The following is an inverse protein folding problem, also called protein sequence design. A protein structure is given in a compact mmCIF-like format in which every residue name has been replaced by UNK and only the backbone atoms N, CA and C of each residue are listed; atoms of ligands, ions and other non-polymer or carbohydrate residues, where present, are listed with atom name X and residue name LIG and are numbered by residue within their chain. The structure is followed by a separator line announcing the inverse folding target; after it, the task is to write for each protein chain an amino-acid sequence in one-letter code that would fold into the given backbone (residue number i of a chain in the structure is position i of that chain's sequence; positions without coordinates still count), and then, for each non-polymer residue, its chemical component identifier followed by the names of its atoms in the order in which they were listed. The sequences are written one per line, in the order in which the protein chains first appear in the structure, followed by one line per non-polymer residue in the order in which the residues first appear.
data_IF_817655236130
#
_entry.id   IF_817655236130
#
_cell.length_a   1.000
_cell.length_b   1.000
_cell.length_c   1.000
_cell.angle_alpha   90.00
_cell.angle_beta   90.00
_cell.angle_gamma   90.00
#
_symmetry.space_group_name_H-M   'P 1'
#
loop_
_entity.id
_entity.type
_entity.pdbx_description
1 polymer ?
#
# COMPACT_ATOMS: atom_id res chain seq x y z
N UNK A 1 6.79 33.81 18.25
CA UNK A 1 5.83 33.55 17.51
C UNK A 1 4.55 32.79 18.46
N UNK A 2 5.18 31.54 19.43
CA UNK A 2 3.97 30.45 19.37
C UNK A 2 3.80 31.25 20.91
N UNK A 3 4.16 32.34 21.43
CA UNK A 3 3.74 32.59 23.12
C UNK A 3 2.66 33.47 23.30
N UNK A 4 2.28 33.80 22.55
CA UNK A 4 0.72 35.08 22.41
C UNK A 4 -0.28 34.47 21.93
N UNK A 5 -0.78 33.00 22.07
CA UNK A 5 -1.98 32.45 22.04
C UNK A 5 -2.79 31.97 23.35
N UNK A 6 -1.77 31.66 24.30
CA UNK A 6 -2.31 31.11 25.61
C UNK A 6 -2.56 31.50 26.75
N UNK A 7 -2.92 33.43 26.90
CA UNK A 7 -3.46 34.06 27.57
C UNK A 7 -4.73 34.33 27.53
N UNK A 8 -5.76 34.00 26.72
CA UNK A 8 -6.97 34.21 26.35
C UNK A 8 -8.52 33.55 27.01
N UNK A 9 -8.10 32.36 27.51
CA UNK A 9 -9.14 31.74 28.14
C UNK A 9 -8.42 31.41 29.96
N UNK A 10 -8.96 32.00 30.67
CA UNK A 10 -8.92 32.40 32.00
C UNK A 10 -10.13 33.00 32.31
N UNK A 11 -11.04 32.31 33.15
CA UNK A 11 -12.37 32.71 34.07
C UNK A 11 -13.49 32.91 33.11
N UNK A 12 -14.17 31.85 33.48
CA UNK A 12 -16.33 31.49 33.35
C UNK A 12 -16.34 30.68 33.45
N UNK A 13 -16.27 30.44 34.99
CA UNK A 13 -17.03 29.13 35.73
C UNK A 13 -18.64 29.13 35.49
N UNK A 14 -19.09 28.84 34.85
CA UNK A 14 -20.43 28.39 34.05
C UNK A 14 -20.80 26.99 34.57
N UNK A 15 -21.20 27.06 35.70
CA UNK A 15 -21.49 25.97 36.55
C UNK A 15 -23.24 26.24 36.58
N UNK A 16 -23.87 26.60 35.49
CA UNK A 16 -25.44 26.84 35.13
C UNK A 16 -25.52 25.31 35.24
N UNK A 17 -26.76 24.96 34.93
CA UNK A 17 -27.41 23.27 34.22
C UNK A 17 -27.49 23.54 32.44
N UNK A 18 -27.47 24.68 32.26
CA UNK A 18 -27.61 24.67 30.78
C UNK A 18 -26.58 24.27 30.08
N UNK A 19 -24.89 25.13 30.56
CA UNK A 19 -24.02 24.53 30.62
C UNK A 19 -23.90 23.11 30.57
N UNK A 20 -23.83 22.97 31.34
CA UNK A 20 -23.78 21.27 31.60
C UNK A 20 -24.17 20.46 30.61
N UNK A 21 -25.68 20.99 30.34
CA UNK A 21 -26.35 20.22 29.37
C UNK A 21 -25.85 20.47 27.92
N UNK A 22 -25.04 21.95 27.66
CA UNK A 22 -24.66 22.43 26.18
C UNK A 22 -22.99 21.92 25.71
N UNK A 23 -22.41 21.10 27.14
CA UNK A 23 -21.22 20.77 27.04
C UNK A 23 -21.69 18.85 27.31
N UNK A 24 -22.82 18.18 27.43
CA UNK A 24 -22.92 17.00 27.14
C UNK A 24 -23.56 16.68 25.71
N UNK A 25 -24.40 17.86 25.05
CA UNK A 25 -25.14 17.71 24.18
C UNK A 25 -24.01 17.71 22.89
N UNK A 26 -22.89 19.19 23.33
CA UNK A 26 -21.47 18.98 21.98
C UNK A 26 -21.20 17.34 22.01
N UNK A 27 -20.84 16.83 23.29
CA UNK A 27 -19.74 16.06 23.59
C UNK A 27 -20.42 14.00 23.01
N UNK A 28 -22.38 14.47 22.82
CA UNK A 28 -23.02 13.40 22.11
C UNK A 28 -23.08 13.58 20.86
N UNK A 29 -23.37 15.19 20.10
CA UNK A 29 -22.96 15.40 18.64
C UNK A 29 -21.47 14.59 18.21
N UNK A 30 -20.51 14.68 18.79
CA UNK A 30 -19.24 14.38 18.33
C UNK A 30 -19.37 12.56 18.59
N UNK A 31 -19.82 12.13 18.95
CA UNK A 31 -19.94 10.54 19.05
C UNK A 31 -20.67 10.23 17.94
N UNK A 32 -21.71 11.15 17.36
CA UNK A 32 -22.59 10.43 16.75
C UNK A 32 -21.98 10.43 15.04
N UNK A 33 -20.90 11.42 14.79
CA UNK A 33 -20.33 11.74 13.61
C UNK A 33 -18.56 10.83 13.62
N UNK A 34 -18.49 10.31 14.84
CA UNK A 34 -16.72 10.09 14.54
C UNK A 34 -17.23 8.63 13.85
N UNK A 35 -16.16 8.43 12.80
CA UNK A 35 -15.49 7.51 12.16
C UNK A 35 -14.42 6.10 13.12
N UNK A 36 -15.43 4.95 13.60
CA UNK A 36 -14.75 4.33 13.98
C UNK A 36 -14.09 3.30 13.52
N UNK A 37 -12.53 3.30 13.98
CA UNK A 37 -10.76 2.32 13.02
C UNK A 37 -10.77 1.51 14.04
N UNK A 38 -10.59 0.29 13.73
CA UNK A 38 -10.16 -0.71 14.53
C UNK A 38 -9.05 -1.20 13.47
N UNK A 39 -7.47 -0.94 14.56
CA UNK A 39 -6.41 -1.29 14.00
C UNK A 39 -6.32 -2.67 14.10
N UNK A 40 -6.23 -3.90 13.83
CA UNK A 40 -5.71 -5.16 13.92
C UNK A 40 -4.57 -5.58 13.97
N UNK A 41 -4.15 -5.57 15.21
CA UNK A 41 -2.61 -5.70 15.61
C UNK A 41 -2.45 -7.29 16.09
N UNK A 42 -1.97 -7.88 14.90
CA UNK A 42 -1.30 -9.47 15.30
C UNK A 42 -0.02 -9.50 15.63
N UNK A 43 0.55 -10.85 16.80
CA UNK A 43 1.88 -10.77 17.10
C UNK A 43 2.97 -10.22 15.81
N UNK A 44 4.33 -9.91 16.35
CA UNK A 44 5.50 -8.95 15.40
C UNK A 44 4.55 -8.29 14.44
N UNK A 45 3.63 -7.26 14.67
CA UNK A 45 2.89 -6.14 13.85
C UNK A 45 4.20 -5.23 13.17
N UNK A 46 4.49 -4.71 12.21
CA UNK A 46 5.25 -4.01 11.82
C UNK A 46 5.61 -3.29 12.33
N UNK A 47 6.90 -2.15 13.17
CA UNK A 47 6.66 -1.43 14.20
C UNK A 47 6.32 -0.13 13.00
N UNK A 48 6.75 0.41 12.15
CA UNK A 48 6.36 1.43 10.73
C UNK A 48 5.18 1.58 10.42
N UNK A 49 4.80 0.18 10.17
CA UNK A 49 3.13 0.09 9.66
C UNK A 49 2.34 0.25 10.78
N UNK A 50 2.58 0.19 11.82
CA UNK A 50 1.50 0.10 13.11
C UNK A 50 1.36 1.60 13.18
N UNK A 51 2.75 2.50 13.94
CA UNK A 51 3.16 4.07 14.00
C UNK A 51 2.40 4.77 12.98
N UNK A 52 2.30 4.45 11.65
CA UNK A 52 2.19 5.48 10.83
C UNK A 52 0.74 5.71 10.39
N UNK A 53 0.06 4.87 10.33
CA UNK A 53 -1.53 4.22 10.65
C UNK A 53 -2.16 5.23 11.67
N UNK A 54 -1.47 4.86 13.13
CA UNK A 54 -2.07 5.79 13.98
C UNK A 54 -1.71 7.24 14.06
N UNK A 55 -0.37 7.79 13.55
CA UNK A 55 -0.08 8.93 13.87
C UNK A 55 -0.86 9.95 12.14
N UNK A 56 -1.09 8.97 11.13
CA UNK A 56 -1.65 9.84 10.09
C UNK A 56 -3.28 9.85 10.52
N UNK A 57 -4.01 9.12 11.29
CA UNK A 57 -5.08 9.17 11.93
C UNK A 57 -5.51 10.92 13.11
N UNK A 58 -4.35 10.17 13.81
CA UNK A 58 -4.20 11.85 14.66
C UNK A 58 -4.04 12.79 14.27
N UNK A 59 -3.12 13.30 13.82
CA UNK A 59 -2.48 14.12 12.91
C UNK A 59 -3.59 14.64 12.18
N UNK A 60 -4.74 13.89 11.86
CA UNK A 60 -5.57 14.43 10.83
C UNK A 60 -7.28 15.03 11.68
N UNK A 61 -6.96 14.54 13.07
CA UNK A 61 -8.07 14.97 14.03
C UNK A 61 -7.27 16.18 14.73
N UNK A 62 -6.21 16.56 14.84
CA UNK A 62 -5.65 17.35 15.36
C UNK A 62 -5.81 18.75 14.19
N UNK A 63 -5.72 18.62 13.40
CA UNK A 63 -5.41 20.17 11.95
C UNK A 63 -6.95 19.51 11.73
N UNK A 64 -7.97 19.11 11.98
CA UNK A 64 -9.69 19.40 11.66
C UNK A 64 -9.91 20.14 12.56
N UNK A 65 -9.52 20.09 14.33
CA UNK A 65 -9.89 20.78 15.11
C UNK A 65 -8.68 22.13 14.91
N UNK A 66 -7.83 22.23 14.22
CA UNK A 66 -6.89 23.40 14.29
C UNK A 66 -7.67 24.39 13.14
N UNK A 67 -8.19 23.85 12.34
CA UNK A 67 -8.56 24.28 11.05
C UNK A 67 -10.02 24.48 10.84
N UNK A 68 -10.25 24.39 12.28
CA UNK A 68 -12.22 24.75 12.53
C UNK A 68 -12.93 23.56 11.52
N UNK A 69 -12.44 22.86 10.81
CA UNK A 69 -13.40 22.12 9.97
C UNK A 69 -14.00 21.09 10.66
N UNK A 70 -15.41 21.35 10.42
CA UNK A 70 -16.88 20.53 10.79
C UNK A 70 -16.08 18.79 10.27
N UNK A 71 -15.01 18.57 10.19
CA UNK A 71 -14.45 17.18 9.55
C UNK A 71 -15.21 16.10 10.67
N UNK A 72 -15.37 14.99 10.60
CA UNK A 72 -15.57 13.84 11.52
C UNK A 72 -14.44 13.67 11.70
N UNK A 73 -14.32 13.24 13.72
CA UNK A 73 -13.47 12.77 13.93
C UNK A 73 -13.12 11.13 13.96
N UNK A 74 -11.74 11.36 13.56
CA UNK A 74 -11.32 9.28 13.69
C UNK A 74 -10.87 8.84 15.17
N UNK A 75 -11.86 8.11 15.27
CA UNK A 75 -11.87 7.09 16.78
C UNK A 75 -10.83 6.03 16.46
N UNK A 76 -9.97 5.81 16.74
CA UNK A 76 -8.95 4.70 16.39
C UNK A 76 -8.85 4.36 17.59
N UNK A 77 -8.66 2.67 17.41
CA UNK A 77 -8.73 1.62 18.65
C UNK A 77 -7.77 0.61 18.35
N UNK A 78 -6.68 0.31 18.34
CA UNK A 78 -5.70 -0.82 18.41
C UNK A 78 -6.62 -2.14 19.07
N UNK A 79 -6.75 -3.14 18.28
CA UNK A 79 -7.47 -4.36 18.75
C UNK A 79 -6.73 -5.68 18.65
N UNK A 80 -6.77 -6.75 19.20
CA UNK A 80 -6.12 -7.85 19.27
C UNK A 80 -7.21 -9.19 19.40
N UNK A 81 -6.19 -10.29 18.89
CA UNK A 81 -7.12 -11.66 18.74
C UNK A 81 -6.42 -12.33 20.18
N UNK A 82 -5.39 -11.63 20.73
CA UNK A 82 -4.48 -11.99 21.54
C UNK A 82 -4.52 -10.91 22.82
N UNK A 83 -4.38 -11.26 24.26
CA UNK A 83 -4.19 -10.25 25.58
C UNK A 83 -2.80 -8.98 25.20
N UNK A 84 -2.00 -9.84 24.69
CA UNK A 84 -0.42 -9.67 24.49
C UNK A 84 0.09 -9.27 22.97
N UNK A 85 0.36 -8.19 22.58
CA UNK A 85 0.79 -7.78 21.08
C UNK A 85 2.03 -7.17 21.46
N UNK A 86 3.40 -7.88 20.49
CA UNK A 86 4.69 -7.65 20.34
C UNK A 86 4.51 -6.97 18.90
N UNK A 87 5.26 -5.64 18.67
CA UNK A 87 5.74 -5.38 17.47
C UNK A 87 7.46 -6.68 17.09
N UNK A 88 7.58 -6.16 15.65
CA UNK A 88 8.29 -6.90 14.86
C UNK A 88 10.16 -6.61 15.94
N UNK A 89 9.70 -5.57 16.32
CA UNK A 89 11.09 -5.25 17.07
C UNK A 89 11.21 -5.63 18.76
N UNK A 90 10.08 -5.95 18.73
CA UNK A 90 9.77 -6.69 20.23
C UNK A 90 9.16 -5.85 21.67
N UNK A 91 8.39 -4.02 20.73
CA UNK A 91 7.79 -3.52 21.72
C UNK A 91 6.29 -3.61 21.69
N UNK A 92 6.40 -3.71 23.24
CA UNK A 92 4.61 -4.35 23.47
C UNK A 92 3.69 -3.38 23.29
N UNK A 93 2.84 -3.42 22.48
CA UNK A 93 1.31 -3.21 21.56
C UNK A 93 0.24 -2.98 23.05
N UNK A 94 -0.34 -2.49 23.62
CA UNK A 94 -1.37 -2.12 24.52
C UNK A 94 -2.58 -2.40 22.58
N UNK A 95 -3.02 -3.48 23.71
CA UNK A 95 -4.30 -4.17 22.49
C UNK A 95 -5.83 -4.57 23.40
N UNK A 96 -6.89 -3.75 22.72
CA UNK A 96 -8.18 -4.07 23.40
C UNK A 96 -8.75 -5.59 22.48
N UNK A 97 -9.05 -6.30 23.56
CA UNK A 97 -9.79 -7.79 22.32
C UNK A 97 -10.62 -7.42 21.52
N UNK A 98 -10.72 -8.33 20.48
CA UNK A 98 -11.24 -7.51 19.52
C UNK A 98 -12.75 -7.44 19.73
N UNK A 99 -13.61 -6.55 19.82
CA UNK A 99 -14.64 -6.52 20.22
C UNK A 99 -15.60 -6.95 18.95
N UNK A 100 -16.51 -8.67 19.72
CA UNK A 100 -17.80 -9.09 18.34
C UNK A 100 -18.75 -8.75 18.51
N UNK A 101 -19.21 -7.69 19.32
CA UNK A 101 -20.41 -6.90 19.32
C UNK A 101 -21.05 -5.51 18.74
N UNK A 102 -19.54 -4.72 18.66
CA UNK A 102 -19.20 -3.57 18.10
C UNK A 102 -18.44 -3.37 16.50
N UNK A 103 -19.59 -3.21 15.67
CA UNK A 103 -18.57 -3.19 14.08
C UNK A 103 -18.22 -1.77 14.24
N UNK A 104 -16.56 -1.87 13.33
CA UNK A 104 -16.40 -0.43 13.16
C UNK A 104 -16.53 -0.01 12.05
N UNK A 105 -16.30 1.28 11.43
CA UNK A 105 -17.14 1.30 10.01
C UNK A 105 -15.43 1.32 8.98
N UNK A 106 -14.27 1.07 9.74
CA UNK A 106 -13.26 0.77 9.31
C UNK A 106 -12.19 -0.31 9.85
N UNK A 107 -12.07 -1.39 9.20
CA UNK A 107 -10.72 -1.89 10.13
C UNK A 107 -9.47 -2.34 9.29
N UNK A 108 -8.85 -1.75 9.47
CA UNK A 108 -6.99 -1.92 9.11
C UNK A 108 -6.23 -2.85 9.61
N UNK A 109 -5.53 -4.04 8.73
CA UNK A 109 -4.98 -4.96 8.89
C UNK A 109 -3.57 -4.33 8.67
N UNK A 110 -2.66 -3.65 9.86
CA UNK A 110 -1.45 -3.82 9.28
C UNK A 110 -0.54 -5.11 9.38
N UNK A 111 0.76 -4.64 8.30
CA UNK A 111 1.62 -5.63 8.01
C UNK A 111 2.20 -6.33 9.15
N UNK A 112 2.89 -7.62 9.00
CA UNK A 112 3.53 -8.62 10.06
C UNK A 112 4.76 -8.63 9.80
N UNK A 113 5.88 -8.36 10.83
CA UNK A 113 7.38 -8.26 10.53
C UNK A 113 7.97 -9.03 9.66
N UNK A 114 7.86 -10.62 8.61
CA UNK A 114 8.45 -11.12 7.95
C UNK A 114 8.63 -10.71 6.35
N UNK A 115 9.91 -10.50 5.95
CA UNK A 115 10.16 -10.18 4.98
C UNK A 115 10.53 -10.95 4.01
N UNK A 116 10.84 -12.34 4.37
CA UNK A 116 10.99 -13.66 3.40
C UNK A 116 9.98 -14.96 3.52
N UNK A 117 9.83 -15.44 1.92
CA UNK A 117 8.41 -16.14 2.10
C UNK A 117 8.71 -17.46 3.02
N UNK A 118 9.68 -18.09 3.67
CA UNK A 118 9.58 -19.51 4.64
C UNK A 118 9.17 -18.52 5.72
N UNK A 119 9.81 -17.82 6.82
CA UNK A 119 9.12 -17.42 8.07
C UNK A 119 7.59 -16.73 7.94
N UNK A 120 7.33 -15.99 6.86
CA UNK A 120 6.15 -16.05 6.58
C UNK A 120 4.59 -16.94 6.48
N UNK A 121 5.62 -17.89 5.50
CA UNK A 121 4.28 -18.96 5.82
C UNK A 121 4.02 -20.16 7.01
N UNK A 122 5.41 -19.41 7.85
CA UNK A 122 4.99 -20.60 9.00
C UNK A 122 4.36 -19.26 9.89
N UNK A 123 4.58 -18.13 9.91
CA UNK A 123 3.77 -16.98 10.62
C UNK A 123 2.18 -16.89 10.18
N UNK A 124 1.99 -16.75 8.91
CA UNK A 124 0.15 -17.54 8.09
C UNK A 124 -0.35 -18.46 8.86
N UNK A 125 0.56 -19.42 8.95
CA UNK A 125 -0.29 -20.99 9.91
C UNK A 125 -0.58 -20.89 11.37
N UNK A 126 -0.25 -19.62 11.87
CA UNK A 126 -0.79 -19.92 13.35
C UNK A 126 -1.53 -19.44 13.18
N UNK A 127 -1.91 -19.66 15.07
CA UNK A 127 -3.40 -19.84 14.79
C UNK A 127 -4.19 -18.06 15.42
N UNK A 128 -3.44 -17.48 15.64
CA UNK A 128 -3.65 -15.74 15.59
C UNK A 128 -4.51 -15.74 14.50
N UNK A 129 -3.75 -15.89 12.98
CA UNK A 129 -3.74 -15.59 12.15
C UNK A 129 -5.54 -15.87 11.74
N UNK A 130 -5.81 -17.78 12.00
CA UNK A 130 -6.94 -17.63 12.05
C UNK A 130 -8.09 -17.48 12.78
N UNK A 131 -7.66 -17.30 13.72
CA UNK A 131 -8.76 -16.09 14.68
C UNK A 131 -8.84 -14.93 14.17
N UNK A 132 -7.76 -14.02 13.82
CA UNK A 132 -7.92 -12.96 13.16
C UNK A 132 -8.80 -12.90 11.72
N UNK A 133 -8.78 -14.07 10.98
CA UNK A 133 -9.27 -13.93 9.88
C UNK A 133 -11.35 -14.50 10.18
N UNK A 134 -10.94 -15.31 11.52
CA UNK A 134 -12.40 -15.44 11.90
C UNK A 134 -13.36 -14.06 11.97
N UNK A 135 -12.64 -13.43 12.55
CA UNK A 135 -13.10 -11.74 13.59
C UNK A 135 -13.28 -10.68 12.08
N UNK A 136 -12.29 -10.71 11.02
CA UNK A 136 -12.63 -10.22 9.88
C UNK A 136 -13.80 -10.64 8.89
N UNK A 137 -13.83 -11.65 8.66
CA UNK A 137 -15.23 -12.33 8.41
C UNK A 137 -16.36 -11.38 9.11
N UNK A 138 -16.49 -11.90 10.33
CA UNK A 138 -17.20 -11.23 11.44
C UNK A 138 -17.57 -10.01 11.38
N UNK A 139 -16.89 -9.08 11.01
CA UNK A 139 -17.01 -7.59 10.89
C UNK A 139 -17.62 -7.59 9.08
N UNK A 140 -16.82 -8.05 8.44
CA UNK A 140 -17.24 -7.83 6.87
C UNK A 140 -18.19 -8.12 6.54
N UNK A 141 -18.93 -9.11 7.67
CA UNK A 141 -20.29 -10.15 7.12
C UNK A 141 -21.05 -8.99 7.41
N UNK A 142 -20.91 -7.82 8.36
CA UNK A 142 -21.79 -6.91 9.09
C UNK A 142 -21.95 -5.77 8.21
N UNK A 143 -20.81 -5.50 7.24
CA UNK A 143 -21.02 -4.02 6.62
C UNK A 143 -19.46 -3.21 6.46
N UNK A 144 -18.40 -3.91 7.61
CA UNK A 144 -17.59 -3.19 8.01
C UNK A 144 -16.36 -3.04 6.29
N UNK A 145 -16.20 -1.88 6.12
CA UNK A 145 -15.06 -1.71 5.29
C UNK A 145 -14.03 -2.14 5.83
N UNK A 146 -13.12 -3.14 4.79
CA UNK A 146 -11.88 -3.61 5.51
C UNK A 146 -10.57 -3.37 4.87
N UNK A 147 -9.40 -2.91 5.32
CA UNK A 147 -8.25 -2.51 4.59
C UNK A 147 -6.93 -3.18 5.00
N UNK A 148 -6.02 -3.47 4.14
CA UNK A 148 -4.81 -3.93 4.75
C UNK A 148 -3.86 -3.73 3.64
N UNK A 149 -2.97 -3.31 4.55
CA UNK A 149 -1.21 -2.89 3.85
C UNK A 149 -0.06 -3.42 3.87
N UNK A 150 0.83 -3.97 2.54
CA UNK A 150 1.98 -4.54 2.96
C UNK A 150 1.67 -5.79 3.23
N UNK A 151 2.34 -6.99 3.99
CA UNK A 151 1.84 -8.21 4.20
C UNK A 151 1.20 -7.82 4.92
N UNK A 152 0.19 -7.14 5.84
CA UNK A 152 -1.08 -6.98 6.04
C UNK A 152 -2.28 -7.82 4.99
N UNK A 153 -2.11 -7.74 3.93
CA UNK A 153 -2.92 -8.10 2.46
C UNK A 153 -2.83 -9.50 2.72
N UNK A 154 -1.69 -10.39 3.02
CA UNK A 154 -1.65 -12.09 3.40
C UNK A 154 -2.60 -12.39 4.34
N UNK A 155 -2.66 -11.81 5.48
CA UNK A 155 -3.44 -12.13 6.65
C UNK A 155 -4.82 -11.97 5.92
N UNK A 156 -5.21 -10.77 5.38
CA UNK A 156 -6.54 -10.35 5.00
C UNK A 156 -7.18 -11.80 3.44
N UNK A 157 -6.26 -12.21 2.92
CA UNK A 157 -6.56 -13.32 2.03
C UNK A 157 -6.41 -14.50 2.83
N UNK A 158 -5.77 -14.57 4.08
CA UNK A 158 -6.13 -15.81 4.96
C UNK A 158 -7.55 -15.92 5.37
N UNK A 159 -8.17 -14.97 5.28
CA UNK A 159 -9.38 -14.96 5.63
C UNK A 159 -10.74 -15.07 4.80
N UNK A 160 -9.98 -15.48 3.03
CA UNK A 160 -10.52 -15.92 2.22
C UNK A 160 -11.37 -14.70 2.08
N UNK A 161 -11.50 -13.37 2.52
CA UNK A 161 -12.11 -11.99 1.67
C UNK A 161 -11.56 -11.45 0.03
N UNK A 162 -10.51 -11.92 0.25
CA UNK A 162 -9.98 -11.67 -0.94
C UNK A 162 -10.53 -12.52 -2.55
N UNK A 163 -11.10 -13.50 -2.05
CA UNK A 163 -11.18 -14.30 -2.85
C UNK A 163 -12.24 -14.18 -4.06
N UNK A 164 -11.93 -13.80 -5.61
CA UNK A 164 -12.51 -13.41 -6.81
C UNK A 164 -12.17 -11.60 -6.79
N UNK A 165 -11.20 -11.17 -5.85
CA UNK A 165 -10.78 -9.79 -5.68
C UNK A 165 -9.74 -9.31 -6.32
N UNK A 166 -9.92 -8.03 -6.56
CA UNK A 166 -8.78 -7.40 -6.69
C UNK A 166 -7.97 -6.95 -5.89
N UNK A 167 -6.43 -7.05 -5.80
CA UNK A 167 -5.63 -6.52 -4.85
C UNK A 167 -4.46 -6.29 -5.16
N UNK A 168 -3.52 -5.76 -4.07
CA UNK A 168 -2.33 -5.78 -4.34
C UNK A 168 -1.57 -5.73 -2.88
N UNK A 169 -0.32 -5.87 -3.03
CA UNK A 169 0.56 -6.49 -1.99
C UNK A 169 1.96 -5.66 -2.22
N UNK A 170 2.83 -6.00 -1.01
CA UNK A 170 4.15 -5.74 -1.05
C UNK A 170 4.92 -6.60 -2.60
N UNK A 171 5.52 -5.63 -3.21
CA UNK A 171 6.20 -6.46 -4.61
C UNK A 171 7.61 -7.61 -4.63
N UNK A 172 7.86 -7.37 -3.58
CA UNK A 172 8.74 -8.56 -3.43
C UNK A 172 8.14 -10.37 -3.17
N UNK A 173 7.12 -9.98 -2.50
CA UNK A 173 6.04 -11.55 -2.11
C UNK A 173 5.29 -11.85 -2.64
N UNK A 174 5.17 -10.79 -4.32
CA UNK A 174 4.18 -10.90 -5.38
C UNK A 174 4.23 -12.43 -5.92
N UNK A 175 4.74 -13.31 -6.06
CA UNK A 175 5.40 -14.57 -6.50
C UNK A 175 4.52 -15.61 -5.24
N UNK A 176 4.62 -14.96 -4.53
CA UNK A 176 4.57 -16.38 -3.27
C UNK A 176 2.85 -15.90 -2.78
N UNK A 177 2.44 -14.86 -3.33
CA UNK A 177 1.15 -14.33 -3.09
C UNK A 177 0.23 -14.92 -4.15
N UNK A 178 0.52 -14.52 -5.30
CA UNK A 178 -0.14 -15.36 -6.47
C UNK A 178 -0.32 -17.19 -6.90
N UNK A 179 1.23 -17.59 -5.56
CA UNK A 179 1.15 -19.09 -5.60
C UNK A 179 -0.09 -18.90 -4.39
N UNK A 180 0.14 -19.12 -3.61
CA UNK A 180 -0.87 -18.69 -2.22
C UNK A 180 -2.67 -18.65 -2.93
N UNK A 181 -2.32 -17.69 -2.94
CA UNK A 181 -3.36 -17.41 -3.60
C UNK A 181 -4.40 -17.07 -5.29
N UNK A 182 -4.56 -18.20 -5.79
CA UNK A 182 -4.50 -17.96 -7.17
C UNK A 182 -5.98 -17.63 -7.76
N UNK A 183 -6.87 -17.14 -6.28
CA UNK A 183 -8.28 -17.01 -6.85
C UNK A 183 -8.38 -15.25 -6.75
N UNK A 184 -7.10 -14.78 -6.33
CA UNK A 184 -6.89 -13.31 -5.89
C UNK A 184 -6.61 -12.46 -7.45
N UNK A 185 -6.85 -11.43 -8.05
CA UNK A 185 -6.23 -10.69 -8.96
C UNK A 185 -5.39 -9.71 -8.39
N UNK A 186 -4.36 -10.29 -8.34
CA UNK A 186 -3.33 -8.99 -7.59
C UNK A 186 -2.54 -8.21 -8.75
N UNK A 187 -2.62 -6.97 -8.16
CA UNK A 187 -2.10 -6.06 -9.10
C UNK A 187 -1.06 -5.28 -8.57
N UNK A 188 0.28 -6.10 -7.90
CA UNK A 188 1.56 -5.70 -7.70
C UNK A 188 2.09 -4.18 -8.20
N UNK A 189 1.91 -3.59 -9.20
CA UNK A 189 2.05 -2.03 -10.03
C UNK A 189 1.51 -0.76 -9.01
N UNK A 190 0.02 -0.82 -8.57
CA UNK A 190 -0.73 -0.27 -7.92
C UNK A 190 -0.11 0.07 -6.28
N UNK A 191 -0.20 1.41 -6.14
CA UNK A 191 0.14 1.73 -4.60
C UNK A 191 -1.13 1.11 -3.71
N UNK A 192 -2.82 1.41 -3.94
CA UNK A 192 -3.51 1.35 -3.50
C UNK A 192 -4.78 0.25 -4.83
N UNK A 193 -5.25 -0.62 -4.53
CA UNK A 193 -6.30 -0.86 -5.33
C UNK A 193 -7.67 -1.48 -4.31
N UNK A 194 -8.59 -0.85 -4.54
CA UNK A 194 -10.47 -1.02 -3.91
C UNK A 194 -11.26 -1.90 -5.19
N UNK A 195 -11.63 -2.69 -4.15
CA UNK A 195 -12.28 -4.11 -4.95
C UNK A 195 -13.77 -3.72 -3.79
N UNK A 196 -14.64 -3.31 -3.80
CA UNK A 196 -15.73 -2.93 -2.99
C UNK A 196 -15.65 -2.37 -1.80
N UNK A 197 -15.66 -3.46 -0.92
CA UNK A 197 -15.80 -2.62 0.58
C UNK A 197 -13.87 -3.28 1.14
N UNK A 198 -13.09 -3.84 0.10
CA UNK A 198 -12.10 -3.92 0.60
C UNK A 198 -11.01 -2.81 0.04
N UNK A 199 -9.77 -2.32 0.71
CA UNK A 199 -9.01 -1.87 -0.14
C UNK A 199 -7.16 -2.37 0.44
N UNK A 200 -7.09 -2.51 -0.22
CA UNK A 200 -4.85 -3.22 -0.12
C UNK A 200 -4.27 -1.62 -0.61
N UNK A 201 -3.37 -1.88 -0.10
CA UNK A 201 -1.90 -1.22 -0.47
C UNK A 201 -0.50 -1.87 -0.79
N UNK A 202 0.01 -1.26 -1.37
CA UNK A 202 1.76 -2.17 -1.93
C UNK A 202 2.43 -2.38 -0.67
N UNK A 203 3.65 -1.71 -1.03
CA UNK A 203 4.83 -1.88 -0.07
C UNK A 203 5.08 -1.10 1.04
N UNK A 204 6.02 -1.34 1.90
CA UNK A 204 6.08 -1.34 3.73
C UNK A 204 5.74 -0.21 4.06
N UNK A 205 6.08 1.53 3.23
CA UNK A 205 5.19 2.67 3.94
C UNK A 205 3.96 3.09 3.36
N UNK A 206 2.99 2.13 2.41
CA UNK A 206 2.11 2.35 2.20
C UNK A 206 1.08 2.38 3.22
N UNK A 207 1.38 2.03 4.19
CA UNK A 207 0.47 2.07 5.52
C UNK A 207 -0.13 3.82 5.93
N UNK A 208 0.76 4.43 5.32
CA UNK A 208 0.62 6.29 5.13
C UNK A 208 -0.16 6.28 3.88
N UNK A 209 -0.05 5.89 3.15
CA UNK A 209 -1.00 6.13 1.62
C UNK A 209 -2.11 5.81 2.03
N UNK A 210 -2.31 4.30 2.72
CA UNK A 210 -3.63 3.55 3.26
C UNK A 210 -4.79 4.58 3.98
N UNK A 211 -4.11 4.60 5.21
CA UNK A 211 -4.65 5.97 5.95
C UNK A 211 -5.18 7.54 5.03
N UNK A 212 -3.82 7.97 4.98
CA UNK A 212 -4.62 9.09 3.92
C UNK A 212 -5.65 8.71 3.06
N UNK A 213 -5.93 7.52 2.44
CA UNK A 213 -6.81 7.27 0.88
C UNK A 213 -7.99 6.94 2.10
N UNK A 214 -7.80 6.37 3.46
CA UNK A 214 -9.44 6.55 3.99
C UNK A 214 -9.95 8.13 4.27
N UNK A 215 -8.59 8.39 5.31
CA UNK A 215 -9.50 9.94 5.43
C UNK A 215 -9.77 10.79 4.59
N UNK A 216 -9.52 10.51 2.93
CA UNK A 216 -9.96 10.93 1.81
C UNK A 216 -11.08 10.48 1.42
N UNK A 217 -12.02 9.75 1.93
CA UNK A 217 -13.10 8.82 1.78
C UNK A 217 -14.32 9.86 2.26
N UNK A 218 -13.81 10.57 3.56
CA UNK A 218 -14.52 11.40 4.03
C UNK A 218 -14.42 12.85 3.86
N UNK A 219 -13.06 13.26 3.93
CA UNK A 219 -12.90 14.75 3.74
C UNK A 219 -11.60 14.56 3.01
N UNK A 220 -11.78 15.25 1.37
CA UNK A 220 -10.35 15.02 0.68
C UNK A 220 -9.46 16.60 0.55
N UNK A 221 -10.14 17.26 1.26
CA UNK A 221 -9.50 18.56 2.05
C UNK A 221 -8.65 18.29 3.34
N UNK A 222 -9.17 17.57 4.18
CA UNK A 222 -8.58 17.21 5.51
C UNK A 222 -7.18 16.28 4.51
N UNK A 223 -7.25 15.12 4.12
CA UNK A 223 -6.42 14.52 3.42
C UNK A 223 -5.21 15.00 2.79
N UNK A 224 -5.47 15.93 2.21
CA UNK A 224 -4.52 16.86 1.31
C UNK A 224 -3.52 17.45 2.42
N UNK A 225 -4.08 18.19 3.18
CA UNK A 225 -3.92 18.77 4.50
C UNK A 225 -3.15 18.31 5.39
N UNK A 226 -3.17 17.14 5.65
CA UNK A 226 -2.83 15.81 6.64
C UNK A 226 -1.43 15.59 5.75
N UNK A 227 -1.45 15.30 4.23
CA UNK A 227 -0.57 14.58 3.09
C UNK A 227 0.42 15.91 3.76
N UNK A 228 0.57 16.79 3.52
CA UNK A 228 1.23 18.45 3.31
C UNK A 228 1.47 18.19 4.97
N UNK A 229 1.02 17.68 5.82
CA UNK A 229 1.88 18.13 7.61
C UNK A 229 2.82 16.98 7.54
N UNK A 230 2.56 15.83 7.40
CA UNK A 230 3.33 14.74 6.98
C UNK A 230 4.49 14.56 6.31
N UNK A 231 4.33 15.56 4.79
CA UNK A 231 5.26 15.93 3.87
C UNK A 231 5.39 14.53 2.98
N UNK A 232 3.77 13.89 2.98
CA UNK A 232 4.15 12.86 2.46
C UNK A 232 3.52 13.16 0.78
N UNK A 233 4.70 12.77 -0.46
CA UNK A 233 3.76 13.28 -1.33
C UNK A 233 2.74 11.92 -1.93
N UNK A 234 1.98 12.13 -3.21
CA UNK A 234 1.43 11.36 -3.52
C UNK A 234 1.64 10.33 -4.77
N UNK A 235 1.72 9.00 -4.21
CA UNK A 235 2.32 7.43 -4.42
C UNK A 235 1.48 6.98 -5.45
N UNK A 236 1.14 7.07 -6.86
CA UNK A 236 -0.26 6.37 -7.45
C UNK A 236 0.27 4.59 -7.89
N UNK A 237 1.96 4.56 -7.89
CA UNK A 237 2.29 3.53 -8.30
C UNK A 237 3.43 2.91 -7.09
N UNK A 238 3.38 1.92 -7.43
CA UNK A 238 5.09 1.29 -6.17
C UNK A 238 5.62 0.48 -7.90
N UNK A 239 5.65 0.84 -9.09
CA UNK A 239 6.16 -0.12 -10.16
C UNK A 239 7.48 0.84 -10.17
N UNK A 240 8.07 2.28 -9.97
CA UNK A 240 9.41 2.43 -9.58
C UNK A 240 9.73 1.56 -8.78
N UNK A 241 9.38 1.28 -7.67
CA UNK A 241 10.28 0.48 -6.19
C UNK A 241 10.63 -0.70 -6.90
N UNK A 242 10.11 -1.46 -7.85
CA UNK A 242 10.01 -3.01 -8.25
C UNK A 242 11.38 -3.30 -8.85
N UNK A 243 12.23 -3.98 -8.08
CA UNK A 243 13.37 -4.41 -8.37
C UNK A 243 13.28 -5.71 -8.98
N UNK A 244 13.08 -5.82 -10.41
CA UNK A 244 13.53 -6.77 -11.25
C UNK A 244 13.89 -7.92 -11.05
N UNK A 245 15.71 -7.99 -10.83
CA UNK A 245 16.12 -8.89 -10.70
C UNK A 245 16.11 -9.50 -9.24
N UNK A 246 15.15 -8.95 -8.10
CA UNK A 246 14.50 -9.50 -7.37
C UNK A 246 13.62 -10.65 -7.31
N UNK A 247 12.55 -10.23 -8.07
CA UNK A 247 11.67 -11.05 -8.74
C UNK A 247 12.64 -12.25 -9.76
N UNK A 248 12.87 -12.17 -10.12
CA UNK A 248 13.43 -12.84 -11.15
C UNK A 248 14.51 -13.94 -10.62
N UNK A 249 15.18 -13.55 -9.65
CA UNK A 249 15.96 -14.75 -8.89
C UNK A 249 15.47 -15.26 -8.23
N UNK A 250 14.27 -15.28 -8.10
CA UNK A 250 13.23 -16.56 -7.60
C UNK A 250 12.80 -18.04 -8.58
N UNK A 251 13.52 -17.45 -9.47
CA UNK A 251 13.21 -18.52 -10.70
C UNK A 251 14.05 -18.87 -11.52
N UNK A 252 15.21 -20.13 -11.62
CA UNK A 252 16.26 -19.95 -12.66
C UNK A 252 15.64 -19.96 -14.37
N UNK A 253 14.73 -20.28 -14.55
CA UNK A 253 14.20 -19.81 -15.67
C UNK A 253 13.78 -18.50 -16.51
N UNK A 254 13.34 -17.86 -14.97
CA UNK A 254 12.66 -16.73 -15.43
C UNK A 254 13.93 -15.68 -15.32
N UNK A 255 15.14 -16.30 -14.68
CA UNK A 255 16.00 -15.20 -14.10
C UNK A 255 17.11 -15.39 -15.84
N UNK A 256 17.20 -16.81 -16.25
CA UNK A 256 17.63 -16.58 -17.90
C UNK A 256 17.42 -15.67 -18.64
N UNK A 257 15.75 -15.76 -18.95
CA UNK A 257 15.03 -14.61 -19.65
C UNK A 257 15.53 -13.58 -19.53
N UNK A 258 15.46 -13.00 -18.13
CA UNK A 258 15.80 -11.88 -17.86
C UNK A 258 17.29 -11.07 -18.03
N UNK A 259 18.48 -11.99 -17.86
CA UNK A 259 19.66 -11.80 -18.24
C UNK A 259 19.72 -11.62 -19.75
N UNK A 260 19.24 -12.57 -20.79
CA UNK A 260 19.24 -12.37 -21.65
C UNK A 260 17.91 -11.03 -22.28
N UNK A 261 17.08 -10.73 -21.58
CA UNK A 261 16.13 -9.13 -22.12
C UNK A 261 17.28 -7.93 -21.99
N UNK A 262 18.00 -8.60 -20.41
CA UNK A 262 18.61 -6.90 -20.75
C UNK A 262 19.89 -6.67 -21.45
N UNK A 263 20.53 -7.91 -22.01
CA UNK A 263 21.26 -7.97 -23.16
C UNK A 263 20.88 -7.05 -24.45
N UNK A 264 19.90 -7.16 -24.17
CA UNK A 264 19.06 -6.91 -25.62
C UNK A 264 18.10 -5.89 -26.11
N UNK A 265 17.96 -4.89 -24.78
CA UNK A 265 16.98 -3.56 -25.02
C UNK A 265 16.88 -3.04 -26.05
N UNK A 266 18.41 -2.59 -26.89
CA UNK A 266 18.30 -2.27 -28.10
C UNK A 266 17.61 -3.03 -29.48
N UNK A 267 17.65 -4.16 -29.20
CA UNK A 267 17.25 -4.71 -30.26
C UNK A 267 15.21 -5.05 -30.40
N UNK A 268 14.92 -6.06 -31.59
CA UNK A 268 13.55 -6.49 -31.46
C UNK A 268 13.42 -7.80 -30.33
N UNK A 269 12.11 -7.74 -30.14
CA UNK A 269 11.73 -8.82 -28.74
C UNK A 269 11.32 -9.73 -29.56
N UNK A 270 11.83 -11.03 -29.67
CA UNK A 270 11.41 -11.97 -30.17
C UNK A 270 11.26 -13.19 -29.21
N UNK A 271 9.88 -14.50 -29.10
CA UNK A 271 9.31 -14.92 -28.31
C UNK A 271 10.09 -16.36 -28.35
N UNK A 272 10.69 -16.72 -29.45
CA UNK A 272 11.32 -17.91 -29.88
C UNK A 272 12.99 -18.02 -28.91
N UNK A 273 13.54 -16.24 -29.66
CA UNK A 273 14.75 -16.32 -29.26
C UNK A 273 15.04 -16.39 -27.47
N UNK A 274 13.60 -15.99 -26.94
CA UNK A 274 13.80 -15.48 -25.73
C UNK A 274 13.29 -16.69 -24.83
N UNK A 275 12.71 -17.88 -25.69
CA UNK A 275 12.50 -18.83 -24.74
C UNK A 275 13.58 -20.01 -24.74
N UNK A 276 14.28 -19.98 -26.12
CA UNK A 276 15.31 -20.78 -26.59
C UNK A 276 16.35 -20.59 -25.42
N UNK A 277 16.56 -18.46 -25.17
CA UNK A 277 18.01 -18.63 -24.26
C UNK A 277 17.45 -19.13 -22.22
N UNK A 278 15.95 -19.26 -22.69
CA UNK A 278 15.68 -19.64 -21.09
C UNK A 278 15.55 -20.79 -21.12
N UNK A 279 16.12 -21.67 -21.90
CA UNK A 279 15.91 -23.29 -22.41
C UNK A 279 14.64 -23.63 -21.67
N UNK A 280 13.37 -23.17 -22.38
CA UNK A 280 12.35 -23.82 -22.38
C UNK A 280 11.67 -23.53 -23.55
N UNK A 281 10.17 -24.23 -23.92
CA UNK A 281 9.44 -23.91 -24.77
C UNK A 281 8.69 -22.36 -24.50
N UNK A 282 7.86 -21.94 -25.65
CA UNK A 282 7.36 -20.31 -25.14
C UNK A 282 6.39 -20.44 -24.81
N UNK A 283 5.42 -21.77 -24.40
CA UNK A 283 4.27 -21.64 -23.65
C UNK A 283 4.76 -22.00 -21.92
N UNK A 284 5.73 -22.83 -21.91
CA UNK A 284 6.30 -22.71 -20.53
C UNK A 284 7.02 -21.53 -19.64
N UNK A 285 7.90 -20.74 -20.36
CA UNK A 285 8.49 -19.38 -20.52
C UNK A 285 6.99 -18.43 -20.36
N UNK A 286 6.09 -18.49 -21.16
CA UNK A 286 4.76 -17.55 -20.91
C UNK A 286 3.76 -17.94 -19.63
N UNK A 287 4.07 -18.86 -19.01
CA UNK A 287 3.75 -19.37 -18.09
C UNK A 287 4.34 -19.37 -16.44
N UNK A 288 5.69 -19.60 -16.73
CA UNK A 288 6.70 -19.04 -15.58
C UNK A 288 6.71 -17.69 -15.58
N UNK A 289 6.40 -16.71 -16.77
CA UNK A 289 6.37 -15.18 -16.38
C UNK A 289 5.64 -14.69 -15.66
N UNK A 290 4.64 -15.37 -16.09
CA UNK A 290 3.18 -15.25 -15.73
C UNK A 290 2.97 -15.13 -13.87
N UNK A 291 3.61 -16.89 -13.52
CA UNK A 291 3.33 -16.96 -12.38
C UNK A 291 4.79 -16.61 -11.51
N UNK A 292 5.69 -16.21 -12.01
CA UNK A 292 7.00 -14.93 -11.04
C UNK A 292 6.33 -13.85 -11.16
N UNK A 293 6.27 -13.42 -12.28
CA UNK A 293 6.24 -11.95 -12.64
C UNK A 293 4.99 -10.95 -12.58
N UNK A 294 3.85 -11.73 -13.28
CA UNK A 294 2.34 -11.74 -13.31
C UNK A 294 2.48 -11.31 -14.48
N UNK A 295 3.12 -11.02 -15.15
CA UNK A 295 3.55 -10.28 -16.75
C UNK A 295 3.66 -11.17 -17.91
N UNK A 296 3.58 -10.79 -19.13
CA UNK A 296 3.83 -12.27 -20.44
C UNK A 296 5.14 -11.48 -20.69
N UNK A 297 6.03 -12.20 -20.95
CA UNK A 297 7.51 -11.78 -21.77
C UNK A 297 7.94 -10.81 -22.14
N UNK A 298 6.95 -10.71 -23.50
CA UNK A 298 6.97 -9.47 -23.99
C UNK A 298 6.84 -7.97 -23.04
N UNK A 299 5.24 -8.04 -21.86
CA UNK A 299 5.70 -6.85 -20.94
C UNK A 299 6.49 -6.35 -20.22
N UNK A 300 7.19 -7.70 -20.15
CA UNK A 300 8.34 -7.55 -19.06
C UNK A 300 9.50 -6.70 -19.95
N UNK A 301 9.74 -7.30 -21.03
CA UNK A 301 10.43 -6.75 -21.95
C UNK A 301 10.84 -5.29 -22.51
N UNK A 302 9.56 -4.82 -22.00
CA UNK A 302 8.68 -3.02 -22.19
C UNK A 302 9.04 -2.90 -21.18
N UNK A 303 8.96 -3.03 -20.44
CA UNK A 303 9.22 -2.77 -18.98
C UNK A 303 10.74 -2.15 -18.38
N UNK A 304 11.61 -3.57 -18.67
CA UNK A 304 12.81 -3.23 -19.21
C UNK A 304 13.36 -1.98 -19.48
N UNK A 305 13.04 -1.45 -20.86
CA UNK A 305 13.02 -0.56 -21.75
C UNK A 305 12.45 0.88 -21.43
N UNK A 306 12.15 0.65 -20.43
CA UNK A 306 11.02 2.36 -19.99
C UNK A 306 12.12 2.44 -18.95
N UNK A 307 12.36 1.56 -17.77
CA UNK A 307 13.71 1.46 -17.02
C UNK A 307 14.85 2.08 -17.33
N UNK A 308 14.97 1.34 -18.01
CA UNK A 308 16.12 1.99 -19.18
C UNK A 308 16.07 2.93 -19.55
N UNK A 309 15.50 3.88 -20.18
CA UNK A 309 15.05 4.94 -20.84
C UNK A 309 14.99 6.28 -19.33
N UNK A 310 14.10 5.92 -18.42
CA UNK A 310 14.49 6.60 -16.93
C UNK A 310 16.00 6.65 -16.46
N UNK A 311 16.61 5.76 -16.40
CA UNK A 311 18.05 5.55 -15.99
C UNK A 311 18.76 6.58 -17.20
N UNK A 312 18.54 6.68 -18.12
CA UNK A 312 19.46 7.55 -19.07
C UNK A 312 19.01 9.36 -19.17
N UNK A 313 17.72 9.05 -18.96
CA UNK A 313 16.71 10.59 -18.95
C UNK A 313 17.36 11.28 -17.32
N UNK A 314 18.05 10.54 -16.15
CA UNK A 314 18.28 10.54 -15.05
C UNK A 314 19.77 10.91 -15.38
N UNK A 315 20.29 10.12 -15.84
CA UNK A 315 22.09 9.80 -15.90
C UNK A 315 22.76 10.59 -16.94
N UNK A 316 22.06 11.40 -17.76
CA UNK A 316 22.23 11.76 -19.48
C UNK A 316 21.77 12.84 -19.66
N UNK A 317 22.81 13.50 -20.38
CA UNK A 317 21.84 14.77 -21.61
C UNK A 317 21.54 14.15 -22.68
N UNK A 318 21.84 13.09 -23.15
CA UNK A 318 21.35 12.67 -24.39
C UNK A 318 19.79 13.08 -25.10
N UNK A 319 19.45 13.70 -26.27
CA UNK A 319 18.06 13.41 -26.34
C UNK A 319 17.32 12.40 -26.23
N UNK A 320 15.74 12.80 -26.36
CA UNK A 320 14.73 12.16 -26.20
C UNK A 320 14.75 10.56 -27.30
N UNK A 321 15.21 11.08 -28.65
CA UNK A 321 15.29 10.29 -29.67
C UNK A 321 16.50 9.49 -29.20
N UNK A 322 17.85 9.90 -29.08
CA UNK A 322 18.70 9.25 -28.88
C UNK A 322 18.46 8.24 -27.96
N UNK A 323 17.87 8.52 -26.79
CA UNK A 323 17.41 7.43 -26.20
C UNK A 323 16.63 6.26 -26.38
N UNK A 324 15.43 6.49 -27.16
CA UNK A 324 14.36 6.00 -27.62
C UNK A 324 15.07 4.90 -28.92
N UNK A 325 16.13 5.45 -29.46
CA UNK A 325 17.07 4.31 -30.30
C UNK A 325 17.79 3.61 -29.33
N UNK A 326 18.73 3.87 -27.89
CA UNK A 326 19.40 3.03 -27.11
C UNK A 326 18.62 2.18 -27.09
N UNK A 327 17.09 2.36 -26.51
CA UNK A 327 16.35 1.15 -26.01
C UNK A 327 15.32 0.37 -26.93
N UNK A 328 15.85 0.65 -28.28
CA UNK A 328 14.91 -0.16 -29.05
C UNK A 328 13.64 0.14 -29.28
N UNK A 329 13.48 1.76 -29.13
CA UNK A 329 12.21 2.62 -29.49
C UNK A 329 12.76 3.19 -31.25
N UNK A 330 11.57 3.29 -32.18
CA UNK A 330 12.31 3.84 -33.58
C UNK A 330 11.88 5.66 -33.23
N UNK A 331 11.50 5.92 -32.39
CA UNK A 331 11.52 7.72 -32.19
C UNK A 331 11.15 7.45 -30.87
N UNK A 332 11.46 9.46 -30.42
CA UNK A 332 10.90 9.92 -29.45
C UNK A 332 9.63 10.31 -28.48
N UNK A 333 8.60 10.35 -29.70
CA UNK A 333 7.30 10.45 -29.59
C UNK A 333 6.70 9.14 -28.81
N UNK A 334 7.05 7.98 -29.19
CA UNK A 334 6.85 6.74 -28.59
C UNK A 334 7.26 6.52 -27.48
N UNK A 335 8.55 7.12 -27.37
CA UNK A 335 9.21 6.92 -25.70
C UNK A 335 8.59 7.72 -24.83
N UNK A 336 7.69 8.71 -25.51
CA UNK A 336 7.12 9.96 -24.29
C UNK A 336 5.87 9.41 -23.74
N UNK A 337 4.61 8.87 -24.82
CA UNK A 337 3.66 8.28 -24.65
C UNK A 337 4.00 6.93 -23.93
N UNK A 338 4.61 6.22 -24.02
CA UNK A 338 5.16 5.12 -22.78
C UNK A 338 5.39 5.68 -21.83
N UNK A 339 6.43 6.24 -21.38
CA UNK A 339 6.79 7.31 -20.07
C UNK A 339 5.68 7.67 -19.74
N UNK A 340 4.70 8.51 -19.89
CA UNK A 340 3.39 9.34 -19.52
C UNK A 340 2.36 7.79 -19.33
N UNK A 341 2.57 6.83 -20.09
CA UNK A 341 1.32 5.79 -19.44
C UNK A 341 1.68 4.85 -18.48
N UNK A 342 3.25 4.18 -18.70
CA UNK A 342 3.82 4.03 -17.32
C UNK A 342 3.87 4.45 -15.86
N UNK A 343 4.11 5.55 -16.08
CA UNK A 343 4.88 6.14 -14.74
C UNK A 343 4.02 7.48 -14.42
N UNK A 344 3.43 7.72 -15.56
CA UNK A 344 2.16 8.83 -15.05
C UNK A 344 3.00 10.82 -15.44
N UNK A 345 4.06 10.68 -15.54
CA UNK A 345 5.18 11.22 -15.36
C UNK A 345 5.76 11.76 -17.49
N UNK A 346 6.23 13.09 -17.59
CA UNK A 346 6.77 13.43 -18.61
C UNK A 346 8.02 13.82 -18.44
N UNK A 347 9.07 13.73 -19.80
CA UNK A 347 10.55 13.56 -19.73
C UNK A 347 11.06 14.81 -18.70
N UNK A 348 10.44 16.06 -18.71
CA UNK A 348 10.80 17.06 -18.24
C UNK A 348 10.65 17.07 -16.64
N UNK A 349 9.52 16.02 -16.62
CA UNK A 349 8.92 16.35 -14.82
C UNK A 349 10.41 14.59 -14.33
N UNK A 350 10.75 13.83 -15.03
CA UNK A 350 11.37 13.03 -14.65
C UNK A 350 13.18 13.46 -14.54
N UNK A 351 13.59 14.01 -15.73
CA UNK A 351 14.68 15.02 -15.41
C UNK A 351 14.86 15.80 -13.92
N UNK A 352 13.81 16.29 -14.18
CA UNK A 352 13.62 17.37 -12.57
C UNK A 352 13.81 16.37 -11.38
N UNK A 353 13.84 15.59 -11.48
CA UNK A 353 13.26 14.22 -9.95
C UNK A 353 14.71 13.59 -10.13
N UNK A 354 16.24 14.26 -10.97
CA UNK A 354 17.30 13.84 -10.87
C UNK A 354 18.08 14.79 -10.25
N UNK A 355 17.83 15.82 -10.34
CA UNK A 355 18.63 17.16 -9.41
C UNK A 355 17.80 17.50 -8.13
#
# INVERSE_FOLDING_TARGET
LVSSWANGFKNGDDSSPEGQKAIGKIAKIDIIFAMRIHVLALDRVFDTGLATTLDAFETANELAEMSGMGAPRFQVTIVGVRKTVKTSQGLNVPVVAAPTRIVPDWVVVPAIGFKMPGPLEAALARANVSDAGKVLRGWAGRGASTAAACIGTFVLAESGLLDNQDATTTWWLAPLFRQRYPKVRLDESRMIVKSGKLTTAGAALSHVDLALWIIRQRSPRLAALTAKYLVVDSRPSQSAYILADHLAHSDPLVERFERWARGRLSHGFSLDDAAASAGASKRTLARRMQAVMGKSPLSYFQELRVERAVHLLKTTNESVDEIAARVGYADGVTLRTLLRRHLGHGVREIRRSAA
#
